data_IF_856026575935
#
_entry.id   IF_856026575935
#
_cell.length_a   1.000
_cell.length_b   1.000
_cell.length_c   1.000
_cell.angle_alpha   90.00
_cell.angle_beta   90.00
_cell.angle_gamma   90.00
#
_symmetry.space_group_name_H-M   'P 1'
#
loop_
_entity.id
_entity.type
_entity.pdbx_description
1 polymer ?
#
# COMPACT_ATOMS: atom_id res chain seq x y z
N UNK A 1 39.75 -56.42 3.94
CA UNK A 1 38.94 -56.18 2.89
C UNK A 1 37.68 -55.78 2.81
N UNK A 2 36.88 -56.81 3.15
CA UNK A 2 35.49 -56.36 3.57
C UNK A 2 35.11 -55.58 4.58
N UNK A 3 35.47 -55.44 5.91
CA UNK A 3 35.12 -54.44 6.59
C UNK A 3 35.76 -52.78 6.94
N UNK A 4 36.47 -52.68 5.91
CA UNK A 4 36.91 -51.37 5.40
C UNK A 4 35.79 -51.05 4.00
N UNK A 5 35.60 -51.74 3.40
CA UNK A 5 34.39 -51.36 2.32
C UNK A 5 33.62 -51.04 3.06
N UNK A 6 32.62 -51.66 3.98
CA UNK A 6 31.13 -51.61 5.13
C UNK A 6 31.67 -50.28 5.89
N UNK A 7 32.80 -49.58 6.19
CA UNK A 7 32.57 -48.85 7.25
C UNK A 7 32.88 -47.45 5.79
N UNK A 8 33.48 -47.68 4.77
CA UNK A 8 33.67 -46.56 3.74
C UNK A 8 31.96 -46.37 3.06
N UNK A 9 31.18 -47.08 3.32
CA UNK A 9 29.85 -47.07 2.55
C UNK A 9 28.95 -46.80 3.96
N UNK A 10 29.03 -47.17 4.68
CA UNK A 10 28.63 -46.41 5.69
C UNK A 10 28.52 -45.00 5.83
N UNK A 11 30.06 -44.61 6.06
CA UNK A 11 30.57 -42.98 5.64
C UNK A 11 29.45 -42.38 4.79
N UNK A 12 30.27 -42.87 3.52
CA UNK A 12 29.14 -42.34 2.57
C UNK A 12 27.63 -42.14 2.80
N UNK A 13 26.95 -43.43 3.16
CA UNK A 13 25.46 -42.87 3.65
C UNK A 13 24.90 -41.74 4.35
N UNK A 14 25.81 -41.56 5.70
CA UNK A 14 26.27 -40.67 6.20
C UNK A 14 26.36 -39.58 6.10
N UNK A 15 27.26 -38.91 4.72
CA UNK A 15 27.22 -37.67 4.29
C UNK A 15 26.58 -37.53 3.44
N UNK A 16 25.88 -38.03 2.70
CA UNK A 16 24.64 -38.23 1.76
C UNK A 16 23.44 -38.14 2.55
N UNK A 17 23.09 -38.54 4.20
CA UNK A 17 21.93 -38.63 4.53
C UNK A 17 22.26 -36.64 5.12
N UNK A 18 23.25 -36.52 5.96
CA UNK A 18 23.92 -35.21 6.38
C UNK A 18 23.60 -34.05 5.00
N UNK A 19 23.83 -34.73 3.75
CA UNK A 19 23.88 -33.13 2.28
C UNK A 19 22.44 -33.29 2.89
N UNK A 20 21.23 -34.02 2.37
CA UNK A 20 19.93 -34.02 2.16
C UNK A 20 19.47 -32.97 3.75
N UNK A 21 19.76 -33.72 4.82
CA UNK A 21 19.22 -32.65 5.94
C UNK A 21 19.67 -31.36 5.67
N UNK A 22 21.11 -30.99 5.66
CA UNK A 22 21.42 -29.81 5.24
C UNK A 22 20.55 -29.26 3.84
N UNK A 23 20.24 -29.87 2.74
CA UNK A 23 19.48 -28.98 1.78
C UNK A 23 18.22 -29.16 1.81
N UNK A 24 17.36 -29.92 2.76
CA UNK A 24 15.90 -29.46 3.81
C UNK A 24 15.97 -28.22 4.46
N UNK A 25 16.81 -28.20 5.43
CA UNK A 25 17.14 -27.40 6.42
C UNK A 25 17.32 -25.67 5.72
N UNK A 26 18.24 -25.92 4.39
CA UNK A 26 18.46 -24.67 4.13
C UNK A 26 16.73 -24.51 2.69
N UNK A 27 16.27 -25.48 2.27
CA UNK A 27 15.14 -25.27 1.49
C UNK A 27 13.90 -24.50 2.23
N UNK A 28 14.01 -25.16 3.72
CA UNK A 28 13.20 -24.70 4.71
C UNK A 28 13.16 -22.98 5.29
N UNK A 29 15.00 -22.75 5.19
CA UNK A 29 15.31 -21.64 5.83
C UNK A 29 15.13 -20.28 4.70
N UNK A 30 15.09 -21.10 3.46
CA UNK A 30 14.72 -19.96 1.92
C UNK A 30 13.20 -19.65 2.12
N UNK A 31 12.57 -20.37 2.85
CA UNK A 31 10.92 -20.11 2.50
C UNK A 31 10.93 -18.84 3.04
N UNK A 32 10.58 -17.71 2.03
CA UNK A 32 10.18 -16.27 1.80
C UNK A 32 8.85 -16.26 2.63
N UNK A 33 8.85 -15.73 4.09
CA UNK A 33 7.58 -15.38 4.89
C UNK A 33 7.22 -13.93 4.06
N UNK A 34 6.02 -14.50 3.59
CA UNK A 34 4.92 -13.41 2.78
C UNK A 34 4.19 -12.89 4.21
N UNK A 35 4.02 -11.46 4.31
CA UNK A 35 2.72 -10.84 5.12
C UNK A 35 1.52 -11.35 5.13
N UNK A 36 1.13 -11.57 6.10
CA UNK A 36 -0.47 -12.35 6.29
C UNK A 36 -1.26 -11.53 5.18
N UNK A 37 -1.20 -10.45 4.67
CA UNK A 37 -2.27 -9.65 3.74
C UNK A 37 -1.73 -10.18 2.60
N UNK A 38 -1.22 -10.59 1.99
CA UNK A 38 -0.55 -11.26 0.54
C UNK A 38 -1.47 -12.89 0.43
N UNK A 39 -1.31 -13.52 1.23
CA UNK A 39 -2.48 -14.57 1.13
C UNK A 39 -3.94 -14.01 1.17
N UNK A 40 -4.21 -13.01 1.88
CA UNK A 40 -6.08 -13.01 2.32
C UNK A 40 -6.25 -12.16 0.41
N UNK A 41 -5.02 -11.55 -0.15
CA UNK A 41 -5.50 -10.56 -0.82
C UNK A 41 -4.95 -11.62 -2.52
N UNK A 42 -5.08 -12.90 -1.86
CA UNK A 42 -3.95 -13.39 -3.43
C UNK A 42 -3.06 -12.83 -4.25
N UNK A 43 -1.88 -11.99 -3.47
CA UNK A 43 -1.05 -11.63 -4.42
C UNK A 43 0.18 -12.66 -3.70
N UNK A 44 0.82 -12.89 -5.32
CA UNK A 44 2.15 -13.69 -5.40
C UNK A 44 2.98 -12.90 -5.87
N UNK A 45 4.71 -13.65 -5.62
CA UNK A 45 5.67 -12.71 -5.14
C UNK A 45 6.23 -12.20 -7.36
N UNK A 46 5.20 -13.03 -7.96
CA UNK A 46 5.40 -13.11 -9.83
C UNK A 46 4.41 -12.05 -9.85
N UNK A 47 3.29 -11.59 -9.74
CA UNK A 47 2.10 -11.15 -10.49
C UNK A 47 2.98 -9.84 -11.25
N UNK A 48 3.72 -9.86 -12.01
CA UNK A 48 3.88 -8.94 -13.42
C UNK A 48 3.19 -9.07 -14.45
N UNK A 49 2.33 -7.90 -14.90
CA UNK A 49 1.13 -8.25 -15.56
C UNK A 49 1.84 -7.18 -17.30
N UNK A 50 3.04 -6.89 -16.71
CA UNK A 50 3.35 -6.29 -18.29
C UNK A 50 3.03 -4.67 -18.70
N UNK A 51 1.89 -4.36 -18.32
CA UNK A 51 1.96 -3.02 -18.44
C UNK A 51 1.30 -1.61 -17.00
N UNK A 52 2.24 -2.38 -15.75
CA UNK A 52 2.23 -1.35 -14.69
C UNK A 52 3.05 -0.72 -14.94
N UNK A 53 4.07 -0.39 -15.90
CA UNK A 53 4.53 1.01 -16.21
C UNK A 53 3.86 2.13 -16.88
N UNK A 54 2.64 1.67 -17.14
CA UNK A 54 1.56 3.05 -17.27
C UNK A 54 1.09 3.45 -16.40
N UNK A 55 0.77 2.74 -15.02
CA UNK A 55 0.09 3.27 -14.36
C UNK A 55 1.17 3.42 -13.26
N UNK A 56 0.11 5.31 -12.38
CA UNK A 56 1.29 5.55 -11.76
C UNK A 56 0.16 5.95 -10.55
N UNK A 57 0.85 5.60 -9.40
CA UNK A 57 0.18 6.02 -7.78
C UNK A 57 1.10 7.49 -7.15
N UNK A 58 -0.30 8.40 -7.26
CA UNK A 58 0.06 9.38 -6.47
C UNK A 58 -0.22 9.25 -4.90
N UNK A 59 0.78 9.62 -4.07
CA UNK A 59 0.49 9.35 -2.60
C UNK A 59 0.71 11.01 -2.01
N UNK A 60 -0.16 11.09 -1.75
CA UNK A 60 -0.48 12.31 -1.00
C UNK A 60 -0.56 12.17 0.68
N UNK A 61 0.55 12.53 0.95
CA UNK A 61 0.95 12.58 2.50
C UNK A 61 1.78 13.47 2.85
N UNK A 62 2.92 13.31 4.00
CA UNK A 62 3.71 14.11 4.36
C UNK A 62 4.92 14.26 3.68
N UNK A 63 5.25 13.54 2.61
CA UNK A 63 6.51 13.36 2.03
C UNK A 63 7.10 12.52 1.83
N UNK A 64 8.34 12.22 1.20
CA UNK A 64 8.99 11.25 1.08
C UNK A 64 11.01 10.84 1.96
N UNK A 65 11.22 10.14 2.14
CA UNK A 65 13.01 10.14 2.93
C UNK A 65 13.21 9.75 1.66
N UNK A 66 14.29 10.48 1.57
CA UNK A 66 15.24 10.06 0.34
C UNK A 66 16.26 8.67 1.03
N UNK A 67 16.16 8.52 1.92
CA UNK A 67 17.53 7.32 2.24
C UNK A 67 16.51 6.29 2.30
N UNK A 68 14.95 6.06 1.62
CA UNK A 68 14.21 4.85 1.23
C UNK A 68 14.64 4.59 -0.24
N UNK A 69 15.28 5.87 -1.12
CA UNK A 69 14.63 5.37 -2.26
C UNK A 69 15.77 4.05 -2.64
N UNK A 70 16.41 3.61 -2.06
CA UNK A 70 17.09 2.38 -2.25
C UNK A 70 16.49 1.24 -2.17
N UNK A 71 14.98 1.24 -1.37
CA UNK A 71 14.11 0.32 -1.55
C UNK A 71 13.05 0.22 -2.82
N UNK A 72 13.07 0.68 -3.42
CA UNK A 72 12.16 1.06 -4.86
C UNK A 72 13.03 0.76 -6.59
N UNK A 73 12.95 0.25 -7.91
CA UNK A 73 13.42 -0.15 -8.65
C UNK A 73 13.15 1.00 -9.34
N UNK A 74 12.43 2.34 -9.48
CA UNK A 74 12.24 3.14 -10.07
C UNK A 74 12.21 4.29 -8.95
N UNK A 75 12.95 5.64 -9.76
CA UNK A 75 12.43 6.78 -8.65
C UNK A 75 11.75 6.93 -8.28
N UNK A 76 11.22 7.53 -6.95
CA UNK A 76 9.99 8.18 -6.74
C UNK A 76 10.05 9.95 -6.98
N UNK A 77 9.09 9.51 -7.66
CA UNK A 77 8.80 11.19 -8.03
C UNK A 77 8.26 12.27 -7.07
N UNK A 78 8.84 13.12 -6.62
CA UNK A 78 8.78 14.15 -5.22
C UNK A 78 8.15 15.19 -5.93
N UNK A 79 6.58 15.76 -5.49
CA UNK A 79 6.03 17.45 -5.36
C UNK A 79 5.97 17.71 -3.48
N UNK A 80 5.84 19.35 -3.83
CA UNK A 80 5.45 19.85 -2.76
C UNK A 80 4.00 20.62 -2.95
N UNK A 81 3.21 20.01 -2.21
CA UNK A 81 1.99 21.53 -2.47
C UNK A 81 1.80 22.31 -1.56
N UNK A 82 2.81 22.28 -0.52
CA UNK A 82 2.48 23.50 0.68
C UNK A 82 3.24 24.74 0.12
N UNK A 83 4.09 25.08 -0.73
CA UNK A 83 5.32 25.86 -0.98
C UNK A 83 6.03 26.09 -0.36
N UNK A 84 6.69 24.88 0.20
CA UNK A 84 7.69 25.36 1.64
C UNK A 84 8.81 24.67 0.65
N UNK A 85 9.27 24.40 -0.58
CA UNK A 85 9.78 24.05 -1.67
C UNK A 85 10.68 22.54 -0.58
N UNK A 86 9.67 21.75 -0.35
CA UNK A 86 10.74 20.89 0.81
C UNK A 86 9.45 19.69 0.73
N UNK A 87 10.21 18.37 0.30
CA UNK A 87 9.43 17.11 -0.22
C UNK A 87 9.71 16.45 0.46
N UNK A 88 10.68 16.63 1.48
CA UNK A 88 10.99 15.44 3.08
C UNK A 88 9.94 15.09 4.14
N UNK A 89 10.38 13.49 4.19
CA UNK A 89 8.90 13.11 4.95
C UNK A 89 9.28 13.57 6.48
N UNK A 90 8.91 14.53 7.37
CA UNK A 90 9.46 14.68 8.71
C UNK A 90 8.76 13.36 9.46
N UNK A 91 7.57 13.10 9.27
CA UNK A 91 6.50 12.37 10.33
C UNK A 91 7.10 10.93 9.83
N UNK A 92 7.20 10.18 8.67
CA UNK A 92 7.51 9.05 7.95
C UNK A 92 6.37 8.36 7.79
N UNK A 93 5.48 8.53 7.84
CA UNK A 93 4.24 8.42 7.34
C UNK A 93 4.12 8.27 5.47
N UNK A 94 4.31 9.46 5.02
CA UNK A 94 4.24 8.93 3.42
C UNK A 94 5.00 8.28 3.20
N UNK A 95 6.50 8.16 3.63
CA UNK A 95 7.39 7.07 3.37
C UNK A 95 6.87 5.45 3.55
N UNK A 96 6.38 5.43 4.84
CA UNK A 96 5.33 4.02 4.99
C UNK A 96 4.49 4.04 3.86
N UNK A 97 3.67 4.78 3.50
CA UNK A 97 2.66 4.37 2.48
C UNK A 97 3.67 4.00 1.09
N UNK A 98 4.39 4.73 0.94
CA UNK A 98 5.55 4.76 -0.58
C UNK A 98 5.87 3.23 -0.47
N UNK A 99 6.47 2.66 0.55
CA UNK A 99 7.28 1.48 1.02
C UNK A 99 6.05 0.08 0.89
N UNK A 100 4.51 0.27 1.18
CA UNK A 100 3.63 -0.55 1.14
C UNK A 100 3.13 -0.76 -0.06
N UNK A 101 3.16 0.23 -0.57
CA UNK A 101 2.62 0.33 -2.21
C UNK A 101 3.29 -0.51 -3.03
N UNK A 102 5.18 0.35 -3.29
CA UNK A 102 6.13 -0.05 -4.32
C UNK A 102 7.64 -0.49 -4.03
N UNK A 103 7.74 -0.98 -2.53
CA UNK A 103 8.97 -1.44 -2.23
C UNK A 103 9.40 -2.57 -3.28
N UNK A 104 10.53 -2.89 -2.91
CA UNK A 104 11.00 -4.35 -3.87
C UNK A 104 11.70 -5.45 -2.76
N UNK A 105 10.95 -6.44 -1.84
CA UNK A 105 11.19 -7.33 -0.68
C UNK A 105 12.55 -7.73 -1.14
N UNK A 106 13.11 -7.76 -2.57
CA UNK A 106 14.00 -8.95 -2.83
C UNK A 106 15.15 -7.88 -2.69
N UNK A 107 15.28 -6.37 -1.94
CA UNK A 107 16.25 -5.68 -1.39
C UNK A 107 16.63 -5.76 0.07
N UNK A 108 17.75 -5.86 0.28
CA UNK A 108 18.22 -6.34 1.97
C UNK A 108 17.33 -5.34 2.89
N UNK A 109 16.71 -5.74 4.04
CA UNK A 109 16.17 -4.58 5.14
C UNK A 109 15.01 -3.95 4.83
N UNK A 110 14.36 -4.40 3.43
CA UNK A 110 12.94 -3.88 2.98
C UNK A 110 11.84 -4.57 3.23
N UNK A 111 10.78 -3.59 3.51
CA UNK A 111 9.24 -4.62 3.66
C UNK A 111 8.53 -4.92 2.42
N UNK A 112 8.06 -5.56 2.11
CA UNK A 112 7.15 -6.27 1.21
C UNK A 112 5.99 -4.85 0.68
N UNK A 113 6.85 -4.86 -0.56
CA UNK A 113 5.35 -3.63 -0.92
C UNK A 113 4.52 -4.94 -2.05
N UNK A 114 3.30 -3.76 -2.17
CA UNK A 114 2.40 -4.93 -2.97
C UNK A 114 2.76 -4.61 -4.50
N UNK A 115 3.47 -3.99 -4.97
CA UNK A 115 3.62 -3.61 -6.65
C UNK A 115 5.47 -2.94 -6.75
N UNK A 116 5.91 -3.80 -6.89
CA UNK A 116 7.56 -3.00 -7.19
C UNK A 116 7.59 -2.51 -8.23
N UNK A 117 6.92 -2.47 -9.58
CA UNK A 117 7.09 -2.32 -10.51
C UNK A 117 6.37 -0.64 -11.01
N UNK A 118 5.40 0.04 -10.02
CA UNK A 118 4.26 1.12 -10.13
C UNK A 118 5.37 2.20 -10.07
N UNK A 119 5.62 3.51 -10.73
CA UNK A 119 5.52 4.48 -10.75
C UNK A 119 5.09 5.26 -9.54
N UNK A 120 5.58 5.73 -8.39
CA UNK A 120 4.84 6.40 -7.01
C UNK A 120 5.24 8.10 -7.55
N UNK A 121 4.51 8.33 -6.98
CA UNK A 121 4.69 10.29 -7.06
C UNK A 121 4.39 10.28 -5.55
N UNK A 122 5.23 10.94 -4.32
CA UNK A 122 5.08 11.54 -3.76
C UNK A 122 4.39 12.86 -2.74
N UNK A 123 3.92 13.30 -2.84
CA UNK A 123 3.13 14.40 -2.76
C UNK A 123 2.73 15.00 -1.40
N UNK A 124 3.67 15.87 -0.65
CA UNK A 124 3.76 16.01 0.40
C UNK A 124 2.53 17.35 0.51
N UNK A 125 1.65 17.15 1.50
CA UNK A 125 0.91 18.16 1.83
C UNK A 125 0.71 18.63 3.37
N UNK A 126 1.68 17.71 4.30
CA UNK A 126 2.19 18.21 5.28
C UNK A 126 2.77 19.41 5.68
N UNK A 127 2.82 20.37 6.42
CA UNK A 127 4.03 21.80 6.46
C UNK A 127 4.88 20.84 7.51
N UNK A 128 6.29 22.26 7.91
CA UNK A 128 6.86 21.99 8.96
C UNK A 128 6.82 21.30 9.78
N UNK A 129 5.54 21.33 10.93
CA UNK A 129 4.75 21.25 12.02
C UNK A 129 3.61 20.00 12.02
N UNK A 130 4.08 19.55 10.82
CA UNK A 130 2.91 17.68 10.42
C UNK A 130 1.34 18.26 10.37
N UNK A 131 1.09 19.44 9.66
CA UNK A 131 -0.32 20.13 9.84
C UNK A 131 -0.67 20.26 8.23
N UNK A 132 -1.79 20.02 7.90
CA UNK A 132 -1.77 19.89 6.70
C UNK A 132 -3.63 20.95 6.71
N UNK A 133 -3.67 21.47 5.50
CA UNK A 133 -4.98 22.17 4.94
C UNK A 133 -5.43 21.92 3.47
N UNK A 134 -6.45 22.05 3.54
CA UNK A 134 -7.46 22.06 2.29
C UNK A 134 -6.99 23.07 1.07
N UNK A 135 -6.11 23.97 1.57
CA UNK A 135 -5.40 24.64 0.17
C UNK A 135 -4.00 23.49 -0.04
N UNK A 136 -3.49 22.82 0.91
CA UNK A 136 -2.55 22.29 0.44
C UNK A 136 -3.27 20.72 -0.21
N UNK A 137 -4.23 20.34 0.27
CA UNK A 137 -4.64 19.18 -0.44
C UNK A 137 -5.36 19.68 -2.09
N UNK A 138 -5.95 20.69 -2.09
CA UNK A 138 -6.41 21.17 -2.96
C UNK A 138 -5.04 21.32 -4.18
N UNK A 139 -3.88 22.10 -3.88
CA UNK A 139 -2.43 22.41 -4.66
C UNK A 139 -1.93 20.54 -5.14
N UNK A 140 -2.59 19.60 -4.08
CA UNK A 140 -1.86 18.65 -4.50
C UNK A 140 -2.76 17.76 -5.68
N UNK A 141 -4.29 17.76 -5.18
CA UNK A 141 -4.98 17.19 -5.84
C UNK A 141 -4.81 17.99 -7.72
N UNK A 142 -4.59 19.35 -7.72
CA UNK A 142 -4.64 20.23 -8.82
C UNK A 142 -3.26 19.41 -9.45
N UNK A 143 -1.96 19.47 -8.86
CA UNK A 143 -1.02 18.22 -9.57
C UNK A 143 -1.41 17.10 -10.43
N UNK A 144 -1.99 16.39 -9.34
CA UNK A 144 -2.64 15.00 -9.34
C UNK A 144 -3.02 15.08 -11.13
N UNK A 145 -3.70 15.86 -11.36
CA UNK A 145 -4.63 16.35 -12.53
C UNK A 145 -3.66 16.62 -13.91
N UNK A 146 -2.41 17.11 -13.57
CA UNK A 146 -1.57 17.50 -14.80
C UNK A 146 -0.39 16.20 -15.04
N UNK A 147 -0.31 14.99 -14.23
CA UNK A 147 0.61 13.49 -14.15
C UNK A 147 -0.17 12.65 -15.07
N UNK A 148 0.85 11.87 -15.19
CA UNK A 148 -0.06 10.16 -15.62
C UNK A 148 0.29 9.74 -14.39
N UNK A 149 -1.29 9.45 -13.85
CA UNK A 149 -1.54 8.69 -12.53
C UNK A 149 -3.04 8.32 -12.94
N UNK A 150 -2.95 6.51 -12.34
CA UNK A 150 -4.57 6.41 -12.20
C UNK A 150 -4.88 6.14 -10.93
N UNK A 151 -4.24 6.36 -9.99
CA UNK A 151 -4.44 6.23 -8.59
C UNK A 151 -4.06 7.10 -8.01
N UNK A 152 -4.88 7.91 -7.13
CA UNK A 152 -4.54 9.03 -5.83
C UNK A 152 -4.92 8.29 -4.62
N UNK A 153 -3.38 7.91 -3.64
CA UNK A 153 -3.58 7.26 -2.32
C UNK A 153 -3.72 8.80 -1.09
N UNK A 154 -4.61 8.60 -0.48
CA UNK A 154 -5.03 10.14 0.45
C UNK A 154 -4.97 9.56 2.06
N UNK A 155 -3.75 9.20 2.80
CA UNK A 155 -3.95 8.29 3.74
C UNK A 155 -3.93 9.31 5.35
N UNK A 156 -4.92 10.58 4.94
CA UNK A 156 -4.89 11.39 5.94
C UNK A 156 -6.55 11.85 5.84
N UNK A 157 -6.61 13.05 6.82
CA UNK A 157 -8.39 13.50 6.44
C UNK A 157 -8.26 14.72 7.62
N UNK A 158 -9.57 14.93 7.20
CA UNK A 158 -10.24 16.15 8.19
C UNK A 158 -12.07 15.94 8.71
N UNK A 159 -12.39 16.59 9.87
CA UNK A 159 -13.82 16.70 10.19
C UNK A 159 -14.53 17.84 8.92
N UNK A 160 -13.78 18.59 8.40
CA UNK A 160 -14.68 19.73 7.85
C UNK A 160 -14.50 19.27 6.62
N UNK A 161 -16.11 19.37 6.01
CA UNK A 161 -16.85 19.23 4.37
C UNK A 161 -15.78 20.36 4.01
N UNK A 162 -14.96 20.25 2.61
CA UNK A 162 -15.10 21.83 1.48
C UNK A 162 -15.15 21.11 0.07
N UNK A 163 -15.93 22.33 -0.35
CA UNK A 163 -16.64 21.85 -1.95
C UNK A 163 -15.78 21.67 -2.82
N UNK A 164 -14.77 23.06 -2.64
CA UNK A 164 -13.57 22.68 -3.70
C UNK A 164 -12.80 21.34 -3.58
N UNK A 165 -12.14 20.71 -2.36
CA UNK A 165 -11.80 19.31 -2.36
C UNK A 165 -12.45 18.39 -3.05
N UNK A 166 -14.34 18.55 -2.98
CA UNK A 166 -15.18 17.54 -3.56
C UNK A 166 -15.28 17.73 -5.18
N UNK A 167 -15.42 18.65 -5.66
CA UNK A 167 -14.80 19.14 -7.25
C UNK A 167 -13.88 18.53 -7.50
N UNK A 168 -12.89 18.56 -6.90
CA UNK A 168 -11.51 18.20 -7.85
C UNK A 168 -11.40 16.29 -7.46
N UNK A 169 -11.83 15.69 -6.31
CA UNK A 169 -11.95 14.68 -6.61
C UNK A 169 -12.80 14.05 -7.99
N UNK A 170 -14.25 14.36 -7.91
CA UNK A 170 -15.10 14.57 -8.80
C UNK A 170 -14.13 14.98 -10.05
N UNK A 171 -13.55 15.90 -10.38
CA UNK A 171 -12.79 15.91 -11.58
C UNK A 171 -12.01 15.06 -12.01
N UNK A 172 -10.94 14.70 -10.88
CA UNK A 172 -9.80 12.80 -11.37
C UNK A 172 -10.93 12.10 -11.47
N UNK A 173 -12.06 11.71 -10.72
CA UNK A 173 -12.65 10.47 -11.01
C UNK A 173 -13.38 10.77 -13.01
N UNK A 174 -13.78 11.99 -13.37
CA UNK A 174 -14.48 11.58 -14.38
C UNK A 174 -13.21 11.82 -15.96
N UNK A 175 -12.18 11.77 -15.19
CA UNK A 175 -10.80 11.41 -15.90
C UNK A 175 -10.35 10.27 -15.58
N UNK A 176 -11.21 9.58 -15.04
CA UNK A 176 -10.90 8.14 -14.59
C UNK A 176 -9.56 7.59 -13.83
N UNK A 177 -9.16 8.92 -12.88
CA UNK A 177 -8.35 8.23 -11.37
C UNK A 177 -9.21 7.96 -10.47
N UNK A 178 -8.86 6.90 -9.64
CA UNK A 178 -9.27 6.38 -8.38
C UNK A 178 -8.78 6.82 -7.33
N UNK A 179 -9.61 8.09 -6.70
CA UNK A 179 -9.43 8.54 -4.97
C UNK A 179 -9.59 7.76 -4.59
N UNK A 180 -8.24 7.19 -3.71
CA UNK A 180 -8.79 5.86 -2.33
C UNK A 180 -8.32 7.09 -1.25
N UNK A 181 -9.44 6.77 -0.08
CA UNK A 181 -9.03 7.67 1.26
C UNK A 181 -9.16 6.56 2.09
N UNK A 182 -8.34 7.08 3.18
CA UNK A 182 -8.45 6.33 4.39
C UNK A 182 -9.81 6.67 5.53
N UNK A 183 -10.60 6.17 5.82
CA UNK A 183 -11.80 6.02 6.68
C UNK A 183 -11.31 6.96 8.01
N UNK A 184 -10.21 6.73 8.49
CA UNK A 184 -10.05 7.20 9.87
C UNK A 184 -10.00 6.36 10.97
N UNK A 185 -9.14 6.59 11.99
CA UNK A 185 -9.19 5.20 13.04
C UNK A 185 -9.39 5.86 14.42
N UNK A 186 -10.84 6.97 14.83
CA UNK A 186 -11.18 6.91 16.36
C UNK A 186 -12.90 6.96 16.27
N UNK A 187 -12.90 5.70 15.53
CA UNK A 187 -14.42 5.09 16.70
C UNK A 187 -15.46 6.33 15.75
N UNK A 188 -14.97 7.36 14.97
CA UNK A 188 -16.20 8.02 14.62
C UNK A 188 -16.84 8.06 13.18
N UNK A 189 -17.35 9.16 12.79
CA UNK A 189 -17.65 9.05 10.89
C UNK A 189 -16.53 9.09 10.48
N UNK A 190 -16.63 8.51 8.90
CA UNK A 190 -15.32 8.76 8.39
C UNK A 190 -15.21 10.21 8.02
N UNK A 191 -13.77 10.56 7.83
CA UNK A 191 -13.29 11.55 7.70
C UNK A 191 -13.38 12.09 6.28
N UNK A 192 -13.34 13.20 5.71
CA UNK A 192 -13.39 13.82 4.90
C UNK A 192 -11.23 13.74 4.40
N UNK A 193 -11.05 14.05 2.93
CA UNK A 193 -11.83 13.09 1.81
C UNK A 193 -12.83 12.17 1.83
N UNK A 194 -12.72 11.08 2.68
CA UNK A 194 -13.27 9.37 2.40
C UNK A 194 -14.73 9.68 2.45
N UNK A 195 -15.50 10.42 2.87
CA UNK A 195 -16.77 10.25 2.90
C UNK A 195 -17.31 11.62 1.94
N UNK A 196 -16.72 11.95 0.86
CA UNK A 196 -16.90 12.46 -0.18
C UNK A 196 -17.73 11.87 -1.69
N UNK A 197 -18.47 12.20 -2.00
CA UNK A 197 -19.20 11.06 -2.89
C UNK A 197 -18.13 10.15 -4.04
N UNK A 198 -17.24 10.77 -4.51
CA UNK A 198 -16.38 10.43 -5.61
C UNK A 198 -14.93 9.47 -5.38
N UNK A 199 -14.75 9.65 -4.05
CA UNK A 199 -13.61 8.65 -3.43
C UNK A 199 -14.03 7.44 -3.20
N UNK A 200 -12.94 6.85 -2.90
CA UNK A 200 -13.47 5.24 -2.13
C UNK A 200 -13.37 5.03 -0.91
N UNK A 201 -14.12 4.63 0.22
CA UNK A 201 -13.46 5.02 1.60
C UNK A 201 -12.98 3.83 1.65
N UNK A 202 -11.95 3.63 2.48
CA UNK A 202 -11.34 1.97 2.83
C UNK A 202 -10.83 2.00 4.41
N UNK A 203 -11.53 1.28 4.78
CA UNK A 203 -11.72 0.97 6.52
C UNK A 203 -10.84 -0.64 6.51
N UNK A 204 -9.77 -0.61 7.86
CA UNK A 204 -9.47 -1.71 8.16
C UNK A 204 -9.16 -2.85 8.81
N UNK A 205 -9.25 -3.80 8.01
CA UNK A 205 -9.48 -5.43 8.81
C UNK A 205 -8.21 -6.14 9.17
N UNK A 206 -8.37 -6.78 10.18
CA UNK A 206 -7.36 -7.67 11.22
C UNK A 206 -7.22 -9.29 10.09
N UNK A 207 -6.36 -10.20 10.45
CA UNK A 207 -6.18 -11.53 9.90
C UNK A 207 -7.00 -12.17 9.65
N UNK A 208 -8.75 -11.95 11.06
CA UNK A 208 -9.56 -12.93 10.92
C UNK A 208 -10.88 -12.62 10.17
N UNK A 209 -10.19 -11.15 9.28
CA UNK A 209 -10.90 -10.74 9.11
C UNK A 209 -12.28 -9.80 9.74
N UNK A 210 -11.68 -9.58 10.93
CA UNK A 210 -12.90 -8.44 11.44
C UNK A 210 -12.18 -7.07 11.35
N UNK A 211 -13.30 -6.25 11.27
CA UNK A 211 -12.82 -4.29 11.04
C UNK A 211 -12.02 -4.33 12.66
N UNK A 212 -11.09 -3.21 12.77
CA UNK A 212 -10.49 -2.71 13.07
C UNK A 212 -11.65 -2.12 14.27
N UNK A 213 -10.98 -2.25 15.83
CA UNK A 213 -11.96 -1.80 16.92
C UNK A 213 -11.45 -0.30 16.20
N UNK A 214 -10.81 0.43 16.12
CA UNK A 214 -10.53 1.77 16.04
C UNK A 214 -11.15 2.81 14.37
N UNK A 215 -11.39 2.24 13.98
CA UNK A 215 -11.56 2.50 12.64
C UNK A 215 -13.14 2.70 12.76
N UNK A 216 -12.84 4.09 11.70
CA UNK A 216 -14.21 5.12 11.01
C UNK A 216 -15.06 4.22 10.82
N UNK A 217 -16.60 3.84 11.33
CA UNK A 217 -17.78 3.30 10.46
C UNK A 217 -18.66 3.90 9.88
N UNK A 218 -18.90 5.22 9.93
CA UNK A 218 -20.53 5.59 9.97
C UNK A 218 -20.15 6.98 8.74
N UNK A 219 -20.69 7.02 8.02
CA UNK A 219 -20.94 7.86 7.11
C UNK A 219 -22.03 8.47 6.73
N UNK A 220 -21.76 9.86 6.84
CA UNK A 220 -22.76 11.09 6.25
C UNK A 220 -23.74 10.78 5.43
N UNK A 221 -23.32 10.15 4.64
CA UNK A 221 -23.96 9.85 2.82
C UNK A 221 -24.28 8.27 2.77
N UNK A 222 -24.28 7.67 3.70
CA UNK A 222 -24.74 6.29 3.91
C UNK A 222 -23.23 5.46 2.42
N UNK A 223 -22.52 6.30 2.29
CA UNK A 223 -21.62 5.16 1.60
C UNK A 223 -20.76 4.03 2.20
N UNK A 224 -20.98 3.21 1.63
CA UNK A 224 -20.17 2.19 1.68
C UNK A 224 -18.53 1.93 1.95
N UNK A 225 -18.16 1.48 2.83
CA UNK A 225 -16.35 1.56 2.70
C UNK A 225 -15.81 0.11 1.84
N UNK A 226 -14.92 0.34 1.55
CA UNK A 226 -13.92 -0.53 0.82
C UNK A 226 -13.52 -1.78 2.12
N UNK A 227 -13.72 -2.65 2.81
CA UNK A 227 -12.74 -3.31 3.82
C UNK A 227 -11.26 -4.04 3.29
N UNK A 228 -10.34 -3.63 3.92
CA UNK A 228 -9.03 -4.08 3.31
C UNK A 228 -8.14 -4.55 4.66
N UNK A 229 -7.35 -5.52 4.28
CA UNK A 229 -6.05 -5.66 5.80
C UNK A 229 -5.40 -3.96 6.02
N UNK A 230 -5.47 -4.02 7.33
CA UNK A 230 -4.34 -2.81 7.41
C UNK A 230 -4.31 -2.84 9.12
N UNK A 231 -4.37 -3.71 9.90
CA UNK A 231 -3.76 -4.34 11.38
C UNK A 231 -2.84 -5.25 10.97
N UNK A 232 -1.71 -4.91 12.04
CA UNK A 232 -0.82 -5.35 12.40
C UNK A 232 0.43 -5.78 11.00
N UNK A 233 0.48 -4.55 10.57
CA UNK A 233 0.91 -4.15 9.20
C UNK A 233 2.65 -3.94 9.64
N UNK A 234 3.63 -4.59 9.08
CA UNK A 234 5.12 -4.41 9.67
C UNK A 234 5.52 -3.03 8.43
N UNK A 235 5.69 -2.42 9.19
CA UNK A 235 6.31 -0.68 8.75
C UNK A 235 7.80 -0.69 8.75
N UNK A 236 8.58 0.27 8.17
CA UNK A 236 9.76 0.63 8.05
C UNK A 236 9.69 2.05 9.47
N UNK A 237 10.48 1.94 10.47
CA UNK A 237 10.60 3.35 11.21
C UNK A 237 11.60 4.20 10.94
N UNK A 238 11.79 5.41 10.62
CA UNK A 238 13.39 5.95 10.19
C UNK A 238 13.24 7.21 11.79
N UNK A 239 14.03 6.66 12.63
CA UNK A 239 14.70 7.23 13.46
C UNK A 239 15.24 8.66 13.72
N UNK A 240 15.36 9.44 14.39
CA UNK A 240 16.32 10.79 14.53
C UNK A 240 17.59 10.98 13.87
N UNK A 241 18.41 9.59 14.31
CA UNK A 241 19.68 9.69 13.68
C UNK A 241 19.66 9.04 12.56
N UNK A 242 18.67 8.40 12.06
CA UNK A 242 18.58 7.54 10.48
C UNK A 242 18.76 6.71 10.74
N UNK A 243 18.39 5.75 11.80
CA UNK A 243 18.25 4.24 12.44
C UNK A 243 16.93 3.60 11.74
N UNK A 244 17.04 2.84 10.95
CA UNK A 244 16.07 1.99 10.65
C UNK A 244 15.69 0.62 11.30
N UNK A 245 14.22 0.59 11.76
CA UNK A 245 13.93 -0.66 12.50
C UNK A 245 12.34 -1.22 11.84
N UNK A 246 12.19 -2.38 11.77
CA UNK A 246 10.89 -2.37 11.33
C UNK A 246 9.86 -2.88 12.61
N UNK A 247 8.84 -1.88 12.62
CA UNK A 247 7.67 -2.51 13.80
C UNK A 247 6.27 -2.64 13.47
N UNK A 248 5.52 -3.02 13.91
CA UNK A 248 3.92 -3.35 13.73
C UNK A 248 3.11 -2.29 14.14
N UNK A 249 2.10 -1.59 13.07
CA UNK A 249 1.21 -1.33 12.85
C UNK A 249 -0.54 -1.23 12.57
N UNK A 250 -1.28 -0.37 12.94
CA UNK A 250 -2.57 -1.00 12.67
C UNK A 250 -3.32 0.70 12.48
N UNK A 251 -4.46 0.54 11.32
CA UNK A 251 -4.65 1.83 10.82
C UNK A 251 -5.35 1.62 9.56
N UNK A 252 -6.20 2.53 9.11
CA UNK A 252 -7.35 2.70 7.96
C UNK A 252 -6.04 3.06 6.83
N UNK A 253 -4.89 4.16 7.28
CA UNK A 253 -4.10 4.48 6.22
C UNK A 253 -3.05 3.34 5.55
N UNK A 254 -2.97 2.32 6.59
CA UNK A 254 -2.09 1.21 5.55
C UNK A 254 -3.09 0.47 4.71
N UNK A 255 -3.90 0.25 5.34
CA UNK A 255 -5.37 -0.75 4.64
C UNK A 255 -5.46 0.63 3.00
N UNK A 256 -5.39 1.45 2.95
CA UNK A 256 -5.29 2.58 1.90
C UNK A 256 -4.33 2.69 1.30
N UNK A 257 -2.88 2.01 1.67
CA UNK A 257 -2.52 1.93 0.71
C UNK A 257 -1.90 0.66 0.15
N UNK A 258 -2.34 -0.26 1.06
CA UNK A 258 -2.13 -1.82 0.78
C UNK A 258 -3.23 -1.89 -0.57
N UNK A 259 -4.73 -0.92 -0.63
CA UNK A 259 -5.50 -1.55 -1.47
C UNK A 259 -4.97 -0.56 -2.77
N UNK A 260 -4.40 0.88 -2.99
CA UNK A 260 -3.90 1.03 -3.74
C UNK A 260 -2.84 0.47 -4.51
N UNK A 261 -1.59 -0.12 -3.73
CA UNK A 261 -1.40 -0.74 -4.47
C UNK A 261 -1.49 -2.23 -5.24
N UNK A 262 -2.98 -2.89 -5.19
CA UNK A 262 -3.88 -4.12 -5.14
C UNK A 262 -4.31 -3.73 -6.46
N UNK A 263 -5.23 -2.55 -5.99
CA UNK A 263 -5.76 -2.04 -7.66
C UNK A 263 -5.27 -2.16 -8.55
N UNK A 264 -3.81 -1.37 -8.40
CA UNK A 264 -3.02 -0.92 -9.39
C UNK A 264 -2.94 -2.45 -10.28
N UNK A 265 -2.26 -3.60 -9.29
CA UNK A 265 -2.24 -4.89 -9.55
C UNK A 265 -3.52 -5.13 -10.93
N UNK A 266 -4.61 -5.15 -10.23
CA UNK A 266 -5.83 -5.31 -10.67
C UNK A 266 -6.36 -4.47 -12.38
N UNK A 267 -5.47 -3.40 -11.81
CA UNK A 267 -6.19 -2.50 -13.55
C UNK A 267 -4.72 -3.31 -14.31
N UNK A 268 -3.69 -3.26 -13.85
CA UNK A 268 -2.66 -4.06 -14.97
C UNK A 268 -3.02 -4.89 -15.73
N UNK A 269 -3.64 -6.41 -14.56
CA UNK A 269 -4.16 -7.84 -14.84
C UNK A 269 -5.04 -7.68 -16.07
N UNK A 270 -6.10 -6.67 -16.05
CA UNK A 270 -7.10 -5.97 -16.88
C UNK A 270 -6.78 -5.18 -18.25
N UNK A 271 -5.36 -4.98 -18.03
CA UNK A 271 -4.88 -4.31 -19.49
C UNK A 271 -5.63 -3.06 -19.32
N UNK A 272 -5.79 -2.02 -18.22
CA UNK A 272 -5.58 -0.63 -17.97
C UNK A 272 -7.30 -0.23 -18.62
N UNK A 273 -7.85 -1.43 -18.48
CA UNK A 273 -9.70 -1.15 -18.79
C UNK A 273 -10.81 -0.88 -18.08
N UNK A 274 -10.17 -1.08 -16.57
CA UNK A 274 -10.77 -0.91 -15.15
C UNK A 274 -10.80 0.81 -15.48
N UNK A 275 -12.02 1.04 -15.36
CA UNK A 275 -12.08 2.80 -14.67
C UNK A 275 -12.70 2.41 -13.86
N UNK A 276 -12.97 3.98 -12.63
CA UNK A 276 -13.78 3.88 -11.65
C UNK A 276 -15.32 3.63 -11.76
N UNK A 277 -15.84 3.87 -12.97
CA UNK A 277 -17.17 3.43 -13.46
C UNK A 277 -17.91 2.29 -13.59
N UNK A 278 -16.43 1.46 -14.37
CA UNK A 278 -16.61 -0.06 -14.14
C UNK A 278 -16.52 -0.77 -12.87
N UNK A 279 -15.53 -0.31 -12.18
CA UNK A 279 -15.10 -0.49 -11.08
C UNK A 279 -16.23 -0.32 -9.64
N UNK A 280 -16.84 0.72 -10.29
CA UNK A 280 -18.38 1.29 -8.78
C UNK A 280 -19.01 -0.29 -9.07
N UNK A 281 -19.48 -0.94 -10.14
CA UNK A 281 -20.25 -1.98 -10.69
C UNK A 281 -19.57 -3.05 -9.93
N UNK A 282 -18.48 -3.69 -10.23
CA UNK A 282 -17.60 -4.15 -9.37
C UNK A 282 -18.07 -4.25 -8.00
N UNK A 283 -17.91 -3.32 -7.08
CA UNK A 283 -18.10 -2.83 -5.95
C UNK A 283 -19.34 -3.16 -5.15
N UNK A 284 -20.49 -2.66 -5.75
CA UNK A 284 -21.69 -2.74 -5.72
C UNK A 284 -21.90 -4.59 -5.86
N UNK A 285 -21.60 -5.60 -6.76
CA UNK A 285 -21.87 -6.45 -6.95
C UNK A 285 -21.61 -7.40 -5.97
N UNK A 286 -19.83 -7.22 -5.56
CA UNK A 286 -19.41 -7.84 -4.35
C UNK A 286 -20.11 -7.39 -3.13
N UNK A 287 -20.19 -6.89 -2.88
CA UNK A 287 -20.55 -5.53 -1.47
C UNK A 287 -21.93 -6.55 -0.71
N UNK A 288 -22.33 -6.93 -1.70
CA UNK A 288 -23.76 -7.52 -1.73
C UNK A 288 -23.38 -9.02 -0.98
N UNK A 289 -22.33 -9.68 -1.52
CA UNK A 289 -22.13 -11.03 -1.26
C UNK A 289 -20.56 -11.68 0.06
N UNK A 290 -20.21 -10.24 0.63
CA UNK A 290 -19.44 -10.74 1.66
C UNK A 290 -18.44 -9.73 2.48
N UNK A 291 -19.01 -8.45 2.22
CA UNK A 291 -18.24 -7.31 2.88
C UNK A 291 -16.72 -7.06 1.91
N UNK A 292 -16.05 -7.94 1.46
CA UNK A 292 -14.53 -7.73 1.44
C UNK A 292 -14.71 -7.76 -0.43
N UNK A 293 -14.41 -6.80 -1.25
CA UNK A 293 -13.64 -7.29 -2.50
C UNK A 293 -12.37 -8.25 -2.80
N UNK A 294 -12.64 -9.15 -3.21
CA UNK A 294 -11.93 -9.77 -3.60
C UNK A 294 -11.88 -10.05 -5.30
N UNK A 295 -10.52 -8.73 -5.94
CA UNK A 295 -10.29 -8.48 -7.09
C UNK A 295 -9.67 -10.07 -8.13
N UNK A 296 -9.19 -10.67 -7.50
CA UNK A 296 -8.41 -12.18 -8.38
C UNK A 296 -9.05 -13.30 -8.06
#
# INVERSE_FOLDING_TARGET
MKRKLVNIFICLVMLFCTCIIVFVIYKKSTKISYPWYFEKLKISDNQHYGKQEDIGIAIIDSGFNENCQKYFDKEVIKYDATGENNTSDLTGHGTQMALLIGSNSKKKESIYGIDPYIQLYSIRVCNSYGITSSTYLHNALEYCKSINISIVNISLGGTSYNNEIENDIKELKDNDIFVICAAGDKKTDFLYPADYKNSYCIVSQNENGLISEDSNITSRINKIPIIVPGCNIDVLVIGLENEMHITTRSGSSFATAIFSGYLALYIAKNKSKITPKIFDQVVETNIYNNGFIDLF
#
